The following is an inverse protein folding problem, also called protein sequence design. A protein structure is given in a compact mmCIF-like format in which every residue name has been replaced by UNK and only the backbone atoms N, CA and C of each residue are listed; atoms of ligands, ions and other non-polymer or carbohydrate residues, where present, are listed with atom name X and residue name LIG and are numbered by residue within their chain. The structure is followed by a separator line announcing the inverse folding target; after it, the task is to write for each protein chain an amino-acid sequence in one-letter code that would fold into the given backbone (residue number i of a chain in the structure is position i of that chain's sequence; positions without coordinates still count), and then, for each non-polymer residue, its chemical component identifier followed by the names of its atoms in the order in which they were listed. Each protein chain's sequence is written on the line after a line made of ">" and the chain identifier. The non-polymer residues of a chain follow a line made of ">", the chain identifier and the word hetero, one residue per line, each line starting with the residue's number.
data_IF_900215323817
#
_entry.id   IF_900215323817
#
_cell.length_a   1.000
_cell.length_b   1.000
_cell.length_c   1.000
_cell.angle_alpha   90.00
_cell.angle_beta   90.00
_cell.angle_gamma   90.00
#
_symmetry.space_group_name_H-M   'P 1'
#
loop_
_entity.id
_entity.type
_entity.pdbx_description
1 polymer ?
#
# COMPACT_ATOMS: atom_id res chain seq x y z
N UNK A 1 -0.58 -19.87 11.77
CA UNK A 1 -0.55 -18.77 12.93
C UNK A 1 -1.66 -17.95 11.88
N UNK A 2 -2.52 -17.23 13.04
CA UNK A 2 -3.30 -16.20 12.90
C UNK A 2 -2.50 -14.94 13.01
N UNK A 3 -2.99 -13.98 11.90
CA UNK A 3 -2.13 -12.83 11.84
C UNK A 3 -3.24 -11.38 11.74
N UNK A 4 -3.04 -10.36 11.77
CA UNK A 4 -4.09 -9.31 11.34
C UNK A 4 -3.16 -7.92 10.69
N UNK A 5 -3.35 -8.07 9.25
CA UNK A 5 -2.64 -7.64 8.19
C UNK A 5 -2.89 -6.36 8.77
N UNK A 6 -2.90 -5.11 7.98
CA UNK A 6 -3.15 -3.69 7.64
C UNK A 6 -2.59 -2.82 6.97
N UNK A 7 -3.22 -2.12 5.98
CA UNK A 7 -1.94 -1.43 5.10
C UNK A 7 -2.98 0.22 5.48
N UNK A 8 -1.94 1.29 4.97
CA UNK A 8 -2.66 2.68 5.14
C UNK A 8 -2.14 3.61 4.90
N UNK A 9 -2.50 4.41 3.85
CA UNK A 9 -1.66 5.21 3.27
C UNK A 9 -2.31 6.58 4.19
N UNK A 10 -1.15 7.28 4.74
CA UNK A 10 -1.36 7.94 6.23
C UNK A 10 -1.21 9.67 5.67
N UNK A 11 -1.65 9.96 4.13
CA UNK A 11 -1.16 11.04 3.57
C UNK A 11 -0.16 12.06 4.17
N UNK A 12 1.03 12.04 3.27
CA UNK A 12 1.73 13.01 4.25
C UNK A 12 2.04 12.87 5.54
N UNK A 13 2.61 11.31 6.10
CA UNK A 13 2.92 11.34 7.37
C UNK A 13 4.01 11.85 8.05
N UNK A 14 5.03 12.65 7.21
CA UNK A 14 5.92 13.17 7.38
C UNK A 14 5.99 14.58 8.64
N UNK A 15 4.69 15.06 8.06
CA UNK A 15 4.17 16.54 8.78
C UNK A 15 3.32 16.85 9.99
N UNK A 16 3.88 15.25 10.50
CA UNK A 16 3.70 15.10 12.04
C UNK A 16 4.19 14.94 12.79
N UNK A 17 5.91 15.03 11.99
CA UNK A 17 7.26 15.61 12.48
C UNK A 17 8.12 16.69 12.46
N UNK A 18 8.69 16.89 13.70
CA UNK A 18 9.87 18.43 14.02
C UNK A 18 10.87 17.56 13.14
N UNK A 19 11.81 19.38 12.75
CA UNK A 19 12.65 19.04 11.66
C UNK A 19 13.93 18.06 11.70
N UNK A 20 13.71 17.42 13.42
CA UNK A 20 14.84 16.32 14.26
C UNK A 20 14.64 15.34 14.33
N UNK A 21 13.44 14.82 12.95
CA UNK A 21 12.45 13.57 13.36
C UNK A 21 11.96 12.99 14.42
N UNK A 22 11.46 14.42 15.54
CA UNK A 22 10.88 13.89 16.80
C UNK A 22 8.85 14.06 16.27
N UNK A 23 7.96 13.21 16.97
CA UNK A 23 6.81 13.40 16.83
C UNK A 23 6.30 14.74 17.36
N UNK A 24 5.57 15.37 16.72
CA UNK A 24 5.12 17.10 17.03
C UNK A 24 3.99 16.59 17.97
N UNK A 25 4.17 17.16 19.04
CA UNK A 25 3.29 17.17 20.02
C UNK A 25 2.07 18.49 20.67
N UNK A 26 1.96 19.28 19.79
CA UNK A 26 1.01 20.05 20.05
C UNK A 26 0.38 20.32 18.64
N UNK A 27 -1.00 21.08 18.66
CA UNK A 27 -1.65 22.08 17.48
C UNK A 27 -2.25 20.96 17.34
N UNK A 28 -2.49 21.37 16.12
CA UNK A 28 -3.21 20.48 14.74
C UNK A 28 -2.70 19.10 14.41
N UNK A 29 -1.22 18.98 14.50
CA UNK A 29 -0.28 18.13 14.01
C UNK A 29 -0.61 16.42 15.30
N UNK A 30 -0.85 17.26 16.74
CA UNK A 30 -0.94 16.41 17.76
C UNK A 30 -2.29 15.84 17.89
N UNK A 31 -3.16 16.77 17.13
CA UNK A 31 -4.39 15.87 17.26
C UNK A 31 -5.09 15.39 15.74
N UNK A 32 -4.51 15.39 14.99
CA UNK A 32 -3.98 14.47 14.14
C UNK A 32 -3.64 12.98 14.08
N UNK A 33 -2.41 13.56 14.88
CA UNK A 33 -1.85 12.02 15.46
C UNK A 33 -2.26 10.94 16.59
N UNK A 34 -3.49 12.23 17.41
CA UNK A 34 -4.13 11.12 18.10
C UNK A 34 -4.62 10.24 17.45
N UNK A 35 -5.90 11.17 17.12
CA UNK A 35 -7.15 10.66 15.37
C UNK A 35 -6.34 9.11 14.75
N UNK A 36 -5.24 9.37 14.48
CA UNK A 36 -4.25 7.93 13.79
C UNK A 36 -4.20 7.18 14.74
N UNK A 37 -3.43 7.11 15.99
CA UNK A 37 -3.82 6.60 17.20
C UNK A 37 -4.54 5.99 17.13
N UNK A 38 -6.22 6.36 17.02
CA UNK A 38 -7.06 6.06 17.63
C UNK A 38 -7.59 5.13 16.82
N UNK A 39 -7.73 5.46 15.50
CA UNK A 39 -7.59 4.33 14.35
C UNK A 39 -6.69 3.16 14.34
N UNK A 40 -5.25 3.29 14.57
CA UNK A 40 -4.70 2.39 14.69
C UNK A 40 -5.02 1.59 16.04
N UNK A 41 -4.98 1.62 17.06
CA UNK A 41 -5.81 1.06 17.90
C UNK A 41 -7.01 0.46 17.97
N UNK A 42 -7.78 0.75 17.34
CA UNK A 42 -8.96 0.18 16.62
C UNK A 42 -9.09 -1.02 16.12
N UNK A 43 -7.92 -0.86 14.47
CA UNK A 43 -7.55 -1.73 13.86
C UNK A 43 -6.59 -3.26 14.68
N UNK A 44 -5.94 -2.37 15.71
CA UNK A 44 -5.09 -3.61 15.94
C UNK A 44 -4.05 -4.72 15.41
N UNK A 45 -3.52 -3.78 14.31
CA UNK A 45 -2.73 -4.99 13.70
C UNK A 45 -1.52 -5.53 14.28
N UNK A 46 -1.22 -6.98 13.57
CA UNK A 46 0.02 -7.11 13.97
C UNK A 46 1.17 -6.89 13.09
N UNK A 47 0.57 -6.55 12.07
CA UNK A 47 1.68 -5.90 10.68
C UNK A 47 1.01 -4.77 10.45
N UNK A 48 1.31 -4.15 10.23
CA UNK A 48 0.49 -2.38 9.53
C UNK A 48 1.88 -1.89 8.46
N UNK A 49 1.61 -2.28 7.22
CA UNK A 49 2.38 -1.42 6.54
C UNK A 49 1.71 0.04 6.04
N UNK A 50 2.67 1.06 5.96
CA UNK A 50 2.52 2.22 5.93
C UNK A 50 3.03 3.00 4.94
N UNK A 51 2.02 3.85 3.68
CA UNK A 51 1.81 4.03 2.84
C UNK A 51 2.19 5.94 2.66
N UNK A 52 3.07 6.71 2.41
CA UNK A 52 2.93 7.63 2.37
C UNK A 52 3.90 8.35 3.98
N UNK A 53 4.59 7.43 4.62
CA UNK A 53 5.70 7.38 5.88
C UNK A 53 6.59 8.35 6.11
N UNK A 54 6.99 9.05 7.30
CA UNK A 54 7.89 9.55 7.84
C UNK A 54 9.37 9.77 6.70
N UNK A 55 9.58 10.59 6.09
CA UNK A 55 10.98 10.70 5.37
C UNK A 55 11.46 12.14 5.52
N UNK A 56 11.74 12.60 6.97
CA UNK A 56 12.99 13.41 7.30
C UNK A 56 14.03 13.75 7.48
N UNK A 57 15.00 14.19 6.87
CA UNK A 57 16.40 13.62 6.81
C UNK A 57 17.17 14.32 7.90
N UNK A 58 17.76 13.68 8.84
CA UNK A 58 18.52 14.13 10.06
C UNK A 58 19.54 13.64 9.59
N UNK A 59 20.23 14.88 9.76
CA UNK A 59 22.11 14.75 9.05
C UNK A 59 22.15 14.07 7.49
N UNK A 60 21.43 14.37 6.96
CA UNK A 60 21.34 13.73 5.15
C UNK A 60 21.19 12.26 5.69
N UNK A 61 20.54 11.82 6.63
CA UNK A 61 20.14 10.33 6.58
C UNK A 61 18.59 10.41 6.97
N UNK A 62 17.76 9.50 6.08
CA UNK A 62 16.15 8.96 6.69
C UNK A 62 16.25 8.63 7.96
N UNK A 63 15.59 8.76 8.41
CA UNK A 63 15.46 7.91 10.10
C UNK A 63 14.08 7.68 9.77
N UNK A 64 13.03 7.09 8.70
CA UNK A 64 11.78 6.69 9.01
C UNK A 64 11.10 5.45 9.88
N UNK A 65 12.17 4.37 9.98
CA UNK A 65 12.19 3.69 11.16
C UNK A 65 11.89 4.24 12.52
N UNK A 66 12.99 4.90 13.29
CA UNK A 66 13.15 5.87 13.93
C UNK A 66 12.13 6.39 14.47
N UNK A 67 11.42 7.42 13.93
CA UNK A 67 10.51 8.49 13.65
C UNK A 67 9.26 7.44 13.72
N UNK A 68 8.76 6.42 13.40
CA UNK A 68 7.88 5.55 13.36
C UNK A 68 7.77 4.99 14.90
N UNK A 69 8.87 4.57 15.37
CA UNK A 69 9.06 4.08 16.89
C UNK A 69 8.70 5.61 17.72
N UNK A 70 9.10 6.34 17.81
CA UNK A 70 9.25 7.76 18.49
C UNK A 70 7.41 7.95 18.49
N UNK A 71 7.17 8.21 17.44
CA UNK A 71 5.85 8.34 17.06
C UNK A 71 5.35 7.42 17.61
N UNK A 72 5.00 5.86 17.58
CA UNK A 72 4.21 4.85 17.91
C UNK A 72 4.75 4.73 19.37
N UNK A 73 5.68 4.67 20.47
CA UNK A 73 6.06 5.29 21.34
C UNK A 73 5.27 6.20 22.49
N UNK A 74 5.03 7.24 21.71
CA UNK A 74 4.32 8.66 22.25
C UNK A 74 2.84 8.39 22.37
N UNK A 75 2.20 7.80 21.06
CA UNK A 75 0.78 8.18 20.87
C UNK A 75 -0.01 6.22 20.77
N UNK A 76 0.87 5.34 20.58
CA UNK A 76 0.39 4.17 21.10
C UNK A 76 1.28 3.28 22.13
N UNK A 77 1.71 4.03 23.33
CA UNK A 77 2.81 3.26 24.52
C UNK A 77 1.98 1.71 24.88
N UNK A 78 1.01 1.41 24.61
CA UNK A 78 0.67 -0.05 25.02
C UNK A 78 0.70 -0.99 23.56
N UNK A 79 1.29 -0.62 22.74
CA UNK A 79 1.49 -1.89 21.52
C UNK A 79 3.05 -2.05 21.78
N UNK A 80 4.19 -1.40 22.03
CA UNK A 80 5.34 -1.84 21.76
C UNK A 80 5.85 -2.00 20.56
N UNK A 81 5.10 -1.20 19.47
CA UNK A 81 5.27 -0.98 17.99
C UNK A 81 6.71 -1.06 17.74
N UNK A 82 7.34 -1.75 16.88
CA UNK A 82 8.83 -1.90 15.91
C UNK A 82 8.79 -1.31 14.78
N UNK A 83 9.29 0.06 13.99
CA UNK A 83 9.71 0.43 12.50
C UNK A 83 10.55 -0.96 11.85
N UNK A 84 10.16 -0.55 10.51
CA UNK A 84 11.09 -0.96 9.06
C UNK A 84 10.59 -0.12 8.20
N UNK A 85 11.82 0.01 7.38
CA UNK A 85 11.67 0.44 6.27
C UNK A 85 12.66 -0.06 5.29
N UNK A 86 12.45 0.16 4.01
CA UNK A 86 13.65 -0.10 3.16
C UNK A 86 14.33 0.32 2.38
N UNK A 87 14.36 0.61 1.03
CA UNK A 87 15.16 0.91 0.51
C UNK A 87 14.49 3.12 0.28
N UNK A 88 15.32 4.02 0.34
CA UNK A 88 15.20 5.09 0.71
C UNK A 88 14.49 5.46 -0.74
N UNK A 89 13.25 6.29 -0.77
CA UNK A 89 12.59 6.85 -2.34
C UNK A 89 13.49 7.88 -2.21
N UNK A 90 13.79 8.65 -3.64
CA UNK A 90 14.70 9.71 -3.99
C UNK A 90 14.06 10.82 -3.88
N UNK A 91 13.00 10.78 -3.79
CA UNK A 91 11.71 11.84 -3.26
C UNK A 91 11.15 11.64 -1.52
N UNK A 92 10.02 11.91 -1.42
CA UNK A 92 9.12 11.81 0.06
C UNK A 92 8.49 11.10 -0.38
N UNK A 93 7.96 10.23 0.84
CA UNK A 93 6.92 9.65 1.08
C UNK A 93 7.23 8.00 1.06
N UNK A 94 7.94 7.88 2.08
CA UNK A 94 8.60 6.34 2.42
C UNK A 94 7.36 5.37 2.63
N UNK A 95 7.75 4.02 2.17
CA UNK A 95 7.46 2.57 2.67
C UNK A 95 7.78 2.21 3.57
N UNK A 96 7.09 2.30 4.93
CA UNK A 96 7.71 1.73 6.05
C UNK A 96 6.27 0.55 6.39
N UNK A 97 7.08 0.33 7.64
CA UNK A 97 6.04 -0.87 8.59
C UNK A 97 6.08 -0.74 10.38
N UNK A 98 4.98 -1.14 10.52
CA UNK A 98 4.78 -0.94 11.99
C UNK A 98 4.43 -2.61 12.24
N UNK A 99 4.71 -3.47 13.28
CA UNK A 99 4.51 -4.61 13.51
C UNK A 99 4.85 -4.66 15.15
N UNK A 100 4.51 -5.61 15.71
CA UNK A 100 4.19 -6.27 17.48
C UNK A 100 5.32 -6.60 17.01
N UNK A 101 6.51 -7.10 17.67
CA UNK A 101 8.25 -7.58 18.06
C UNK A 101 7.11 -9.10 18.84
N UNK A 102 6.41 -8.67 19.64
CA UNK A 102 5.63 -9.79 20.80
C UNK A 102 5.03 -11.33 19.73
N UNK A 103 4.99 -10.64 18.74
CA UNK A 103 4.23 -11.76 17.71
C UNK A 103 4.73 -12.16 16.69
N UNK A 104 5.60 -11.36 16.38
CA UNK A 104 6.07 -11.71 14.60
C UNK A 104 7.99 -10.83 14.86
N UNK A 105 8.77 -11.53 14.40
CA UNK A 105 10.02 -10.82 14.06
C UNK A 105 10.08 -10.98 12.42
N UNK A 106 10.35 -9.75 12.05
CA UNK A 106 10.20 -8.96 10.26
C UNK A 106 11.21 -8.45 9.98
N UNK A 107 12.24 -9.11 8.84
CA UNK A 107 13.61 -8.71 8.24
C UNK A 107 13.10 -7.56 6.83
N UNK A 108 13.64 -6.98 6.52
CA UNK A 108 14.03 -6.52 4.94
C UNK A 108 15.02 -7.51 4.39
N UNK A 109 14.03 -7.69 3.45
CA UNK A 109 14.89 -8.83 2.65
C UNK A 109 14.50 -8.94 1.03
N UNK A 110 15.70 -7.65 0.53
CA UNK A 110 15.30 -7.45 -0.91
C UNK A 110 16.14 -8.59 -1.82
N UNK A 111 15.72 -8.48 -3.11
CA UNK A 111 16.62 -9.34 -3.66
C UNK A 111 17.73 -8.52 -4.15
N UNK A 112 18.64 -9.13 -3.85
CA UNK A 112 20.53 -9.18 -4.25
C UNK A 112 20.78 -8.80 -5.59
N UNK A 113 20.26 -9.81 -6.27
CA UNK A 113 20.36 -10.11 -7.98
C UNK A 113 20.29 -8.36 -8.84
N UNK A 114 21.35 -8.38 -9.19
CA UNK A 114 21.30 -6.74 -10.33
C UNK A 114 20.43 -6.66 -11.29
N UNK A 115 20.00 -5.73 -11.76
CA UNK A 115 18.91 -5.60 -12.24
C UNK A 115 17.42 -6.13 -11.78
N UNK A 116 17.31 -7.17 -10.83
CA UNK A 116 15.70 -7.24 -10.25
C UNK A 116 15.76 -6.77 -8.97
N UNK A 117 16.61 -5.83 -8.22
CA UNK A 117 16.41 -4.93 -7.28
C UNK A 117 15.24 -3.91 -7.69
N UNK A 118 14.03 -3.85 -6.14
CA UNK A 118 13.34 -2.89 -6.52
C UNK A 118 13.73 -0.85 -6.89
N UNK A 119 14.63 -0.85 -6.44
CA UNK A 119 15.19 0.44 -6.24
C UNK A 119 16.32 0.80 -7.13
N UNK A 120 16.68 -0.41 -8.20
CA UNK A 120 17.34 -0.15 -9.64
C UNK A 120 15.69 0.04 -10.49
N UNK A 121 16.96 0.13 -11.93
CA UNK A 121 15.85 0.31 -12.90
C UNK A 121 15.64 -1.21 -13.62
N UNK A 122 15.10 -1.59 -13.95
CA UNK A 122 14.54 -2.50 -14.45
C UNK A 122 13.10 -2.49 -15.73
N UNK A 123 13.60 -3.70 -16.38
CA UNK A 123 13.18 -3.81 -17.96
C UNK A 123 11.81 -4.71 -18.57
N UNK A 124 10.25 -4.37 -18.89
CA UNK A 124 9.30 -5.01 -18.58
C UNK A 124 8.74 -4.53 -19.69
N UNK A 125 7.47 -5.69 -20.56
CA UNK A 125 7.14 -5.11 -22.25
C UNK A 125 5.57 -4.83 -21.37
N UNK A 126 5.33 -3.57 -21.11
CA UNK A 126 3.47 -2.88 -20.51
C UNK A 126 2.43 -2.82 -21.93
N UNK A 127 3.23 -3.33 -23.50
CA UNK A 127 2.45 -2.90 -24.86
C UNK A 127 2.16 -4.57 -25.25
N UNK A 128 2.71 -5.31 -24.87
CA UNK A 128 2.75 -6.75 -25.23
C UNK A 128 3.32 -6.81 -26.65
N UNK A 129 4.28 -6.06 -27.07
CA UNK A 129 4.85 -5.66 -28.52
C UNK A 129 6.34 -6.52 -28.63
N UNK A 130 6.19 -7.51 -27.41
CA UNK A 130 8.09 -7.86 -27.22
C UNK A 130 9.35 -6.91 -27.77
N UNK A 131 8.88 -5.58 -26.99
CA UNK A 131 9.73 -4.20 -26.78
C UNK A 131 9.73 -4.56 -25.06
N UNK A 132 11.04 -4.66 -24.64
CA UNK A 132 11.30 -3.70 -23.06
C UNK A 132 11.56 -2.92 -23.03
N UNK A 133 10.55 -2.11 -21.97
CA UNK A 133 10.94 -0.76 -22.25
C UNK A 133 11.36 -0.84 -20.41
N UNK A 134 12.45 0.35 -20.52
CA UNK A 134 13.20 0.48 -19.14
C UNK A 134 12.50 1.40 -18.02
N UNK A 135 12.07 1.25 -16.74
CA UNK A 135 11.26 1.57 -16.00
C UNK A 135 11.99 1.73 -14.90
N UNK A 136 11.46 2.58 -13.55
CA UNK A 136 12.27 2.51 -12.12
C UNK A 136 11.14 3.12 -11.24
N UNK A 137 10.93 2.25 -9.95
CA UNK A 137 10.15 2.88 -9.28
C UNK A 137 10.90 4.44 -8.68
N UNK A 138 9.62 4.91 -8.76
CA UNK A 138 10.19 6.66 -8.01
C UNK A 138 9.82 5.93 -6.03
N UNK A 139 9.33 5.33 -5.57
CA UNK A 139 9.07 4.76 -4.22
C UNK A 139 9.18 3.20 -4.22
N UNK A 140 10.48 2.84 -4.27
CA UNK A 140 10.78 1.37 -3.88
C UNK A 140 9.87 0.45 -3.43
N UNK A 141 9.41 -0.25 -4.11
CA UNK A 141 8.54 -1.33 -2.77
C UNK A 141 9.21 -1.90 -1.77
N UNK A 142 8.67 -2.13 -0.28
CA UNK A 142 8.87 -2.50 0.66
C UNK A 142 8.77 -4.01 0.79
N UNK A 143 10.03 -4.71 0.76
CA UNK A 143 10.05 -6.29 0.38
C UNK A 143 10.31 -6.92 1.71
N UNK A 144 9.89 -7.37 2.44
CA UNK A 144 10.18 -8.21 3.81
C UNK A 144 9.60 -9.57 3.90
N UNK A 145 10.37 -10.04 4.96
CA UNK A 145 10.26 -11.60 5.20
C UNK A 145 9.36 -11.58 6.59
N UNK A 146 7.97 -12.05 6.64
CA UNK A 146 7.63 -12.65 8.12
C UNK A 146 8.05 -13.98 9.06
N UNK A 147 8.24 -13.86 9.97
CA UNK A 147 8.54 -14.91 10.79
C UNK A 147 8.16 -15.24 12.13
N UNK A 148 7.91 -16.47 12.36
CA UNK A 148 7.36 -16.58 13.75
C UNK A 148 8.50 -15.96 14.88
N UNK A 149 8.39 -16.27 16.17
CA UNK A 149 9.62 -15.40 17.04
C UNK A 149 10.48 -16.19 17.25
N UNK A 150 9.79 -17.77 17.12
CA UNK A 150 11.11 -19.16 16.89
C UNK A 150 12.01 -19.01 15.59
N UNK A 151 11.90 -18.12 14.91
CA UNK A 151 12.12 -17.82 13.21
C UNK A 151 12.01 -18.22 12.43
N UNK A 152 10.54 -19.65 12.24
CA UNK A 152 9.96 -19.73 11.29
C UNK A 152 9.58 -19.02 10.21
N UNK A 153 10.17 -18.73 9.15
CA UNK A 153 8.96 -18.51 7.81
C UNK A 153 7.70 -18.55 7.73
N UNK A 154 6.95 -17.75 7.35
CA UNK A 154 5.75 -17.40 7.39
C UNK A 154 5.18 -17.55 5.77
N UNK A 155 5.88 -15.83 5.58
CA UNK A 155 5.06 -15.05 4.10
C UNK A 155 5.90 -14.18 3.50
N UNK A 156 6.17 -14.02 2.51
CA UNK A 156 6.51 -12.68 1.87
C UNK A 156 5.63 -11.35 1.84
N UNK A 157 6.34 -10.30 2.58
CA UNK A 157 5.02 -9.10 2.37
C UNK A 157 5.83 -8.10 1.48
N UNK A 158 5.27 -7.83 0.40
CA UNK A 158 5.51 -6.82 -0.16
C UNK A 158 4.35 -5.07 0.10
N UNK A 159 4.99 -3.90 0.46
CA UNK A 159 4.25 -2.97 0.69
C UNK A 159 4.56 -2.20 -0.70
N UNK A 160 3.61 -1.59 -1.17
CA UNK A 160 3.68 -0.94 -2.40
C UNK A 160 2.99 0.44 -2.41
N UNK A 161 3.72 1.27 -3.17
CA UNK A 161 2.84 2.42 -3.51
C UNK A 161 2.82 2.77 -5.40
N UNK A 162 2.29 2.46 -5.68
CA UNK A 162 2.81 2.46 -7.57
C UNK A 162 2.56 3.97 -7.70
N UNK A 163 2.39 4.01 -9.20
CA UNK A 163 2.36 5.74 -10.05
C UNK A 163 0.77 5.63 -9.94
N UNK A 164 0.60 7.29 -9.42
CA UNK A 164 -0.96 7.49 -9.96
C UNK A 164 -0.88 7.86 -10.96
N UNK A 165 -2.59 7.61 -11.65
CA UNK A 165 -3.03 7.68 -13.19
C UNK A 165 -3.29 9.30 -12.55
N UNK A 166 -3.36 9.81 -11.75
CA UNK A 166 -4.22 10.88 -11.77
C UNK A 166 -2.77 12.35 -12.42
N UNK A 167 -3.41 13.25 -13.25
CA UNK A 167 -2.38 13.89 -13.44
C UNK A 167 -2.53 15.85 -13.23
N UNK A 168 -1.50 15.76 -12.01
CA UNK A 168 -1.65 16.92 -11.15
C UNK A 168 -1.36 18.53 -11.87
N UNK A 169 -0.31 18.65 -12.90
CA UNK A 169 0.04 19.33 -13.70
C UNK A 169 -1.46 20.27 -14.37
N UNK A 170 -1.27 21.20 -14.59
CA UNK A 170 -2.15 22.14 -15.74
C UNK A 170 -1.73 21.76 -16.84
N UNK A 171 -2.17 21.41 -18.18
CA UNK A 171 -1.72 20.50 -19.22
C UNK A 171 -3.22 20.78 -19.93
N UNK A 172 -2.82 21.26 -21.59
CA UNK A 172 -3.28 21.43 -22.61
C UNK A 172 -3.93 20.32 -22.78
N UNK A 173 -5.31 19.72 -23.60
CA UNK A 173 -6.06 18.96 -24.05
C UNK A 173 -4.92 17.50 -24.53
N UNK A 174 -4.46 18.27 -25.80
CA UNK A 174 -3.24 17.59 -26.44
C UNK A 174 -2.15 16.26 -25.90
N UNK A 175 -1.75 16.96 -24.67
CA UNK A 175 -0.94 16.59 -23.69
C UNK A 175 -1.82 15.81 -22.65
N UNK A 176 -2.77 15.91 -22.29
CA UNK A 176 -4.12 15.51 -21.42
C UNK A 176 -3.31 13.36 -21.48
N UNK A 177 -3.67 13.21 -22.98
CA UNK A 177 -3.74 12.19 -23.43
C UNK A 177 -2.65 11.44 -23.42
N UNK A 178 -1.28 11.75 -23.67
CA UNK A 178 0.11 11.32 -23.99
C UNK A 178 0.60 11.35 -22.43
N UNK A 179 0.01 11.93 -21.56
CA UNK A 179 0.54 12.13 -20.33
C UNK A 179 0.01 10.65 -19.39
N UNK A 180 -1.49 10.95 -19.55
CA UNK A 180 -2.32 9.97 -19.09
C UNK A 180 -1.73 8.58 -19.41
N UNK A 181 -1.52 8.22 -20.80
CA UNK A 181 -1.00 7.02 -21.49
C UNK A 181 0.36 6.77 -20.65
N UNK A 182 1.44 7.45 -21.07
CA UNK A 182 2.59 7.50 -19.85
C UNK A 182 2.18 7.06 -18.83
N UNK A 183 2.18 7.59 -17.97
CA UNK A 183 1.73 7.76 -16.53
C UNK A 183 1.08 6.14 -16.03
N UNK A 184 -0.06 5.42 -16.82
CA UNK A 184 -0.30 4.25 -16.67
C UNK A 184 0.46 3.33 -17.21
N UNK A 185 1.34 3.45 -18.31
CA UNK A 185 2.12 2.47 -18.80
C UNK A 185 3.30 2.45 -17.60
N UNK A 186 3.38 3.05 -17.13
CA UNK A 186 4.31 3.23 -16.21
C UNK A 186 3.89 2.58 -14.35
N UNK A 187 2.79 2.79 -14.23
CA UNK A 187 2.24 2.10 -13.07
C UNK A 187 2.30 0.71 -13.40
N UNK A 188 1.58 -0.02 -15.20
CA UNK A 188 1.85 -1.33 -15.55
C UNK A 188 3.06 -1.79 -15.22
N UNK A 189 3.97 -1.01 -15.60
CA UNK A 189 5.61 -1.47 -15.57
C UNK A 189 6.16 -1.82 -14.06
N UNK A 190 5.51 -1.34 -13.05
CA UNK A 190 5.68 -0.95 -11.34
C UNK A 190 4.76 -2.87 -11.32
N UNK A 191 3.76 -2.45 -11.47
CA UNK A 191 2.94 -4.10 -10.92
C UNK A 191 3.63 -5.01 -11.65
N UNK A 192 3.89 -5.04 -12.92
CA UNK A 192 4.95 -6.01 -13.71
C UNK A 192 5.92 -6.92 -12.68
N UNK A 193 6.83 -5.55 -12.33
CA UNK A 193 8.00 -6.04 -11.88
C UNK A 193 7.47 -7.00 -10.33
N UNK A 194 6.57 -5.55 -9.67
CA UNK A 194 6.09 -6.64 -8.55
C UNK A 194 5.41 -8.13 -8.98
N UNK A 195 4.95 -8.22 -9.57
CA UNK A 195 4.12 -9.40 -9.91
C UNK A 195 5.43 -10.64 -10.40
N UNK A 196 6.50 -10.05 -11.06
CA UNK A 196 7.49 -11.20 -11.43
C UNK A 196 7.96 -11.51 -9.69
N UNK A 197 8.50 -10.60 -9.31
CA UNK A 197 8.90 -10.79 -7.61
C UNK A 197 7.92 -11.98 -6.84
N UNK A 198 6.58 -11.74 -7.08
CA UNK A 198 5.76 -12.73 -6.54
C UNK A 198 5.74 -14.18 -7.70
N UNK A 199 6.31 -14.09 -8.67
CA UNK A 199 6.24 -15.17 -9.12
C UNK A 199 7.13 -16.09 -9.03
N UNK A 200 8.19 -15.60 -8.56
CA UNK A 200 9.87 -15.66 -8.29
C UNK A 200 9.40 -16.19 -6.41
N UNK A 201 8.92 -15.98 -5.69
CA UNK A 201 8.33 -16.59 -4.78
C UNK A 201 7.63 -17.73 -4.76
N UNK A 202 6.52 -17.25 -5.38
CA UNK A 202 5.95 -18.57 -5.44
C UNK A 202 6.27 -19.99 -5.88
N UNK A 203 7.18 -19.57 -6.74
CA UNK A 203 8.24 -20.76 -7.85
C UNK A 203 8.97 -21.73 -6.71
N UNK A 204 9.18 -20.85 -5.78
CA UNK A 204 10.16 -21.45 -4.21
C UNK A 204 9.07 -22.07 -3.49
N UNK A 205 7.67 -22.09 -3.51
CA UNK A 205 6.76 -22.58 -2.87
C UNK A 205 6.45 -21.60 -1.33
N UNK A 206 6.92 -19.97 -1.70
CA UNK A 206 6.77 -19.22 -0.67
C UNK A 206 5.17 -18.96 -0.77
N UNK A 207 4.41 -18.65 0.64
CA UNK A 207 3.29 -17.52 0.60
C UNK A 207 3.45 -16.12 0.70
N UNK A 208 3.00 -15.30 -0.33
CA UNK A 208 2.91 -14.40 -0.87
C UNK A 208 1.76 -13.47 -0.29
N UNK A 209 1.96 -11.97 0.24
CA UNK A 209 1.35 -11.10 0.17
C UNK A 209 1.77 -9.57 -0.32
N UNK A 210 0.70 -8.70 -1.25
CA UNK A 210 1.40 -7.93 -1.72
C UNK A 210 -0.04 -7.07 -1.61
N UNK A 211 0.81 -5.52 -0.65
CA UNK A 211 -0.51 -4.23 0.12
C UNK A 211 -0.03 -3.42 -0.26
N UNK A 212 -0.93 -2.56 -0.43
CA UNK A 212 -0.36 -1.03 -0.23
C UNK A 212 -1.56 0.01 -1.24
N UNK A 213 -0.87 0.98 -1.64
CA UNK A 213 -2.15 2.02 -2.73
C UNK A 213 -1.32 1.57 -3.65
N UNK A 214 -2.18 1.03 -4.68
CA UNK A 214 -2.13 0.37 -6.05
C UNK A 214 -2.42 1.76 -7.17
N UNK A 215 -3.18 2.55 -6.47
CA UNK A 215 -3.37 3.47 -7.59
C UNK A 215 -4.41 3.13 -8.30
N UNK A 216 -5.13 2.12 -8.43
CA UNK A 216 -5.54 1.49 -9.30
C UNK A 216 -6.87 0.50 -8.75
N UNK A 217 -7.97 0.14 -9.37
CA UNK A 217 -9.04 -0.42 -9.13
C UNK A 217 -8.83 -1.84 -10.06
N UNK A 218 -10.35 -2.27 -9.69
CA UNK A 218 -10.72 -3.71 -10.50
C UNK A 218 -11.32 -3.31 -11.52
N UNK A 219 -11.61 -2.33 -12.02
CA UNK A 219 -12.50 -2.03 -13.13
C UNK A 219 -11.05 -1.15 -14.32
N UNK A 220 -11.84 -1.22 -15.58
CA UNK A 220 -10.73 -0.58 -16.34
C UNK A 220 -11.69 1.11 -16.60
N UNK A 221 -10.76 1.88 -16.87
CA UNK A 221 -10.69 3.05 -17.15
C UNK A 221 -11.00 3.57 -18.75
N UNK A 222 -11.36 4.26 -18.96
CA UNK A 222 -11.61 5.00 -20.49
C UNK A 222 -10.28 4.47 -21.32
N UNK A 223 -8.83 4.72 -20.79
CA UNK A 223 -7.61 4.73 -21.18
C UNK A 223 -7.11 3.09 -20.96
N UNK A 224 -7.50 2.31 -19.99
CA UNK A 224 -6.63 1.25 -19.67
C UNK A 224 -7.94 0.32 -20.80
N UNK A 225 -8.99 0.50 -20.85
CA UNK A 225 -9.70 -0.39 -22.20
C UNK A 225 -8.80 -0.71 -23.22
N UNK A 226 -8.24 0.13 -23.71
CA UNK A 226 -6.99 0.18 -24.71
C UNK A 226 -5.76 -0.94 -24.56
N UNK A 227 -5.55 -1.26 -23.71
CA UNK A 227 -4.62 -2.44 -22.96
C UNK A 227 -5.49 -3.47 -22.23
N UNK A 228 -6.14 -3.43 -22.22
CA UNK A 228 -7.26 -4.87 -21.66
C UNK A 228 -7.02 -5.54 -20.37
N UNK A 229 -6.24 -4.38 -19.59
CA UNK A 229 -6.20 -4.82 -17.89
C UNK A 229 -6.05 -3.77 -17.41
N UNK A 230 -6.05 -4.01 -15.90
CA UNK A 230 -5.58 -2.71 -14.91
C UNK A 230 -4.29 -3.69 -14.01
N UNK A 231 -3.67 -2.34 -13.07
CA UNK A 231 -2.79 -3.06 -12.96
C UNK A 231 -2.82 -3.60 -11.51
N UNK A 232 -4.56 -3.69 -11.09
CA UNK A 232 -4.63 -4.70 -10.19
C UNK A 232 -4.61 -5.91 -10.68
N UNK A 233 -5.48 -6.18 -11.65
CA UNK A 233 -5.57 -7.37 -12.79
C UNK A 233 -3.44 -7.59 -12.68
N UNK A 234 -3.24 -6.83 -13.63
CA UNK A 234 -1.52 -7.35 -13.47
C UNK A 234 -0.74 -8.09 -12.00
N UNK A 235 -1.32 -7.75 -11.03
CA UNK A 235 -0.84 -7.83 -9.71
C UNK A 235 -1.52 -9.46 -9.40
N UNK A 236 -2.73 -9.55 -9.63
CA UNK A 236 -3.39 -10.71 -9.84
C UNK A 236 -2.57 -12.10 -10.28
N UNK A 237 -1.84 -11.88 -11.08
CA UNK A 237 -1.75 -13.00 -12.16
C UNK A 237 -2.27 -13.13 -13.43
N UNK A 238 -1.56 -14.59 -14.03
CA UNK A 238 -2.42 -15.31 -15.12
C UNK A 238 -3.16 -16.19 -14.51
N UNK A 239 -4.19 -16.41 -15.79
CA UNK A 239 -5.45 -17.32 -15.76
C UNK A 239 -4.33 -18.60 -16.27
N UNK A 240 -3.58 -18.66 -17.08
CA UNK A 240 -2.87 -20.09 -17.16
C UNK A 240 -2.63 -20.62 -15.76
N UNK A 241 -1.98 -19.87 -14.99
CA UNK A 241 -1.40 -20.53 -13.84
C UNK A 241 -1.79 -19.83 -12.48
N UNK A 242 -3.55 -20.86 -11.94
CA UNK A 242 -4.35 -20.85 -10.78
C UNK A 242 -4.09 -20.90 -9.86
N UNK A 243 -2.94 -21.37 -9.78
CA UNK A 243 -1.95 -21.98 -8.20
C UNK A 243 -1.41 -20.82 -7.87
N UNK A 244 -0.84 -19.52 -8.75
CA UNK A 244 -0.29 -18.63 -8.72
C UNK A 244 -1.01 -17.58 -8.23
N UNK A 245 -2.18 -17.82 -8.93
CA UNK A 245 -2.94 -16.21 -9.08
C UNK A 245 -3.44 -15.54 -7.14
N UNK A 246 -2.74 -14.42 -7.09
CA UNK A 246 -3.14 -14.02 -5.60
C UNK A 246 -4.98 -13.87 -5.49
N UNK A 247 -5.23 -13.93 -4.61
CA UNK A 247 -6.79 -13.38 -4.24
C UNK A 247 -7.12 -12.00 -3.46
N UNK A 248 -7.99 -11.34 -3.58
CA UNK A 248 -7.99 -9.87 -3.00
C UNK A 248 -8.35 -10.47 -1.38
N UNK A 249 -8.56 -10.04 -0.28
CA UNK A 249 -8.37 -9.93 0.75
C UNK A 249 -9.40 -9.10 1.35
N UNK A 250 -10.21 -8.06 0.08
CA UNK A 250 -11.18 -7.17 0.52
C UNK A 250 -12.41 -7.15 -0.30
N UNK A 251 -13.71 -6.97 0.20
CA UNK A 251 -14.68 -7.20 -1.05
C UNK A 251 -14.62 -6.30 -2.69
N UNK A 252 -14.85 -7.24 -3.43
CA UNK A 252 -15.07 -6.29 -4.43
C UNK A 252 -16.05 -5.25 -4.57
N UNK A 253 -15.56 -3.86 -5.10
CA UNK A 253 -15.96 -2.81 -5.26
C UNK A 253 -17.53 -3.22 -6.74
N UNK A 254 -18.29 -2.62 -6.53
CA UNK A 254 -19.82 -3.04 -7.24
C UNK A 254 -19.66 -1.20 -7.87
N UNK A 255 -20.16 -0.86 -8.93
CA UNK A 255 -20.33 0.27 -9.83
C UNK A 255 -22.17 0.86 -9.17
N UNK A 256 -21.89 2.07 -8.77
CA UNK A 256 -23.38 2.73 -8.67
C UNK A 256 -23.59 4.28 -8.88
N UNK A 257 -24.73 4.79 -8.77
CA UNK A 257 -24.68 6.19 -9.02
C UNK A 257 -23.61 7.27 -8.35
N UNK A 258 -23.40 6.54 -7.77
CA UNK A 258 -22.04 7.88 -6.94
C UNK A 258 -20.27 7.37 -7.12
N UNK A 259 -20.45 6.18 -8.35
CA UNK A 259 -18.97 5.26 -7.95
C UNK A 259 -18.40 4.28 -7.24
N UNK A 260 -17.89 3.53 -7.15
CA UNK A 260 -17.63 2.56 -6.71
C UNK A 260 -17.52 2.06 -4.77
N UNK A 261 -18.25 1.15 -4.74
CA UNK A 261 -18.97 0.72 -3.58
C UNK A 261 -18.78 -0.32 -2.88
N UNK A 262 -17.90 -0.94 -2.33
CA UNK A 262 -16.95 -0.22 -1.45
C UNK A 262 -15.34 0.70 -1.94
N UNK A 263 -15.61 1.49 -1.40
CA UNK A 263 -14.01 2.48 -1.58
C UNK A 263 -13.05 2.96 -0.64
N UNK A 264 -11.58 2.65 -0.52
CA UNK A 264 -10.23 3.52 -0.30
C UNK A 264 -10.24 4.66 -0.36
N UNK A 265 -10.56 5.38 -1.41
CA UNK A 265 -9.99 6.43 -2.02
C UNK A 265 -11.38 7.55 -2.55
N UNK A 266 -11.04 8.85 -1.99
CA UNK A 266 -12.46 9.64 -2.68
C UNK A 266 -11.78 10.91 -3.05
N UNK A 267 -11.63 11.26 -4.30
CA UNK A 267 -11.15 12.11 -5.01
C UNK A 267 -12.31 12.95 -6.15
N UNK A 268 -11.38 14.09 -6.53
CA UNK A 268 -11.99 15.34 -6.87
C UNK A 268 -11.68 15.10 -8.19
N UNK A 269 -12.01 14.87 -9.56
CA UNK A 269 -11.44 15.28 -11.18
C UNK A 269 -11.43 16.47 -11.05
N UNK A 270 -10.06 16.71 -12.04
CA UNK A 270 -9.75 18.17 -12.10
C UNK A 270 -10.19 18.44 -13.00
N UNK A 271 -10.61 17.80 -14.17
CA UNK A 271 -11.30 18.22 -15.23
C UNK A 271 -12.84 18.90 -15.08
N UNK A 272 -13.49 17.60 -14.77
CA UNK A 272 -15.39 17.95 -14.63
C UNK A 272 -15.57 18.54 -12.73
N UNK A 273 -14.82 18.29 -12.32
CA UNK A 273 -14.73 18.72 -10.85
C UNK A 273 -15.88 17.99 -10.09
N UNK A 274 -16.10 16.83 -10.72
CA UNK A 274 -17.13 15.69 -9.66
C UNK A 274 -16.00 14.83 -8.54
N UNK A 275 -16.78 14.61 -7.68
CA UNK A 275 -16.41 13.69 -6.61
C UNK A 275 -16.42 11.96 -7.27
N UNK A 276 -15.26 11.33 -7.04
CA UNK A 276 -15.14 10.07 -7.57
C UNK A 276 -15.01 9.27 -6.45
N UNK A 277 -15.42 7.97 -6.24
CA UNK A 277 -14.93 7.04 -5.25
C UNK A 277 -14.08 5.58 -6.27
N UNK A 278 -12.96 5.24 -5.18
CA UNK A 278 -12.62 3.75 -5.91
C UNK A 278 -12.06 3.03 -5.15
N UNK A 279 -11.70 1.71 -5.13
CA UNK A 279 -11.12 1.18 -3.97
C UNK A 279 -9.48 1.31 -4.61
N UNK A 280 -8.39 1.64 -3.98
CA UNK A 280 -7.21 1.73 -4.94
C UNK A 280 -5.87 0.96 -3.78
N UNK A 281 -6.41 1.03 -2.33
CA UNK A 281 -5.47 0.71 -1.19
C UNK A 281 -5.86 -1.11 -1.17
N UNK A 282 -5.36 -1.78 -1.31
CA UNK A 282 -5.32 -3.57 -1.65
C UNK A 282 -3.89 -4.46 -0.50
N UNK A 283 -5.28 -5.35 -0.37
CA UNK A 283 -4.30 -6.84 0.48
C UNK A 283 -4.44 -7.94 -0.66
N UNK A 284 -3.32 -8.48 -1.06
CA UNK A 284 -3.71 -9.33 -1.91
C UNK A 284 -2.80 -10.75 -1.59
N UNK A 285 -3.20 -11.81 -1.59
CA UNK A 285 -2.75 -12.76 -0.47
C UNK A 285 -2.68 -14.21 -1.87
N UNK A 286 -1.44 -14.50 -1.86
CA UNK A 286 -1.07 -16.08 -2.37
C UNK A 286 -2.10 -16.99 -2.11
N UNK A 287 -2.39 -18.42 -2.78
CA UNK A 287 -3.41 -19.34 -2.24
C UNK A 287 -2.95 -20.30 -1.26
N UNK A 288 -2.10 -20.39 -0.48
CA UNK A 288 -1.31 -20.60 0.53
C UNK A 288 -2.12 -20.34 1.81
N UNK A 289 -2.33 -18.58 1.83
CA UNK A 289 -3.19 -18.20 3.11
C UNK A 289 -4.49 -18.32 3.14
N UNK A 290 -4.85 -18.72 4.12
CA UNK A 290 -6.28 -18.57 4.67
C UNK A 290 -6.26 -17.30 4.75
N UNK A 291 -7.81 -16.58 4.63
CA UNK A 291 -8.48 -15.13 4.37
C UNK A 291 -9.62 -15.50 5.91
N UNK A 292 -9.85 -15.11 6.93
CA UNK A 292 -11.01 -14.62 7.67
C UNK A 292 -11.43 -13.77 7.39
N UNK A 293 -10.81 -12.59 7.50
CA UNK A 293 -12.44 -11.63 7.29
C UNK A 293 -11.36 -10.51 6.53
N UNK A 294 -11.74 -9.66 5.68
CA UNK A 294 -11.08 -8.55 5.44
C UNK A 294 -12.07 -7.02 5.10
N UNK A 295 -11.59 -6.09 5.77
CA UNK A 295 -12.42 -4.75 5.79
C UNK A 295 -11.83 -3.50 5.46
N UNK A 296 -12.71 -2.73 4.94
CA UNK A 296 -12.28 -1.55 4.55
C UNK A 296 -13.15 -0.52 5.58
N UNK A 297 -11.87 0.08 6.19
CA UNK A 297 -12.08 1.28 7.49
C UNK A 297 -13.13 2.66 7.14
N UNK A 298 -13.86 2.08 5.97
CA UNK A 298 -15.02 3.15 5.33
C UNK A 298 -16.04 3.95 6.50
N UNK A 299 -16.29 4.47 6.87
CA UNK A 299 -17.56 5.01 7.60
C UNK A 299 -18.92 5.30 6.86
N UNK A 300 -18.42 5.43 5.74
CA UNK A 300 -19.84 5.67 4.61
C UNK A 300 -19.71 4.58 3.80
N UNK A 301 -19.16 3.12 4.02
CA UNK A 301 -19.86 2.05 3.50
C UNK A 301 -20.34 1.14 4.26
N UNK A 302 -19.49 1.35 5.54
CA UNK A 302 -20.03 0.33 6.55
C UNK A 302 -20.54 1.18 8.20
N UNK A 303 -21.75 1.32 7.17
CA UNK A 303 -22.81 2.09 8.16
C UNK A 303 -22.83 1.36 9.38
N UNK A 304 -23.21 0.12 9.88
CA UNK A 304 -23.57 -0.97 10.66
C UNK A 304 -22.41 -1.68 11.80
N UNK A 305 -21.42 -1.24 11.54
CA UNK A 305 -20.11 -1.57 12.46
C UNK A 305 -20.16 -0.22 13.26
N UNK A 306 -20.23 -0.43 14.44
CA UNK A 306 -19.91 0.34 15.64
C UNK A 306 -18.75 1.16 15.77
N UNK A 307 -17.54 0.20 15.76
CA UNK A 307 -16.05 0.22 15.86
C UNK A 307 -15.74 1.51 14.56
N UNK A 308 -15.84 0.80 13.75
CA UNK A 308 -16.18 2.12 12.45
C UNK A 308 -16.86 3.47 12.67
N UNK A 309 -17.80 3.09 13.07
CA UNK A 309 -18.83 4.32 13.02
C UNK A 309 -18.19 5.57 14.20
N UNK A 310 -17.94 5.05 15.46
CA UNK A 310 -17.34 5.80 16.62
C UNK A 310 -15.85 6.71 16.03
N UNK A 311 -15.13 5.74 14.98
CA UNK A 311 -13.77 7.02 14.79
C UNK A 311 -14.28 7.81 13.27
N UNK A 312 -15.35 8.07 12.80
CA UNK A 312 -15.87 8.47 11.42
C UNK A 312 -15.34 9.43 11.82
N UNK A 313 -14.99 10.58 12.65
CA UNK A 313 -14.25 11.87 12.49
C UNK A 313 -12.79 11.76 12.14
N UNK A 314 -12.12 10.55 13.03
CA UNK A 314 -11.33 10.73 12.24
C UNK A 314 -10.55 10.02 11.42
N UNK A 315 -11.44 8.96 10.57
CA UNK A 315 -11.29 8.36 9.46
C UNK A 315 -11.58 9.81 8.26
N UNK A 316 -12.29 10.70 8.30
CA UNK A 316 -12.60 11.51 7.66
C UNK A 316 -11.48 12.76 7.71
N UNK A 317 -10.77 12.52 8.76
CA UNK A 317 -9.74 14.19 9.05
C UNK A 317 -8.37 13.55 8.83
N UNK A 318 -7.81 12.15 8.68
CA UNK A 318 -6.73 11.42 8.99
C UNK A 318 -5.88 11.66 7.71
N UNK A 319 -6.25 11.00 6.60
CA UNK A 319 -6.29 10.87 4.92
C UNK A 319 -7.13 10.88 4.06
N UNK A 320 -7.01 10.83 3.07
CA UNK A 320 -8.06 11.15 1.69
C UNK A 320 -8.26 9.74 1.56
N UNK A 321 -7.72 8.76 2.26
CA UNK A 321 -7.91 7.34 2.09
C UNK A 321 -7.93 6.69 3.55
N UNK A 322 -8.81 5.80 3.39
CA UNK A 322 -9.33 5.03 4.59
C UNK A 322 -8.49 3.51 4.56
N UNK A 323 -7.86 3.37 5.69
CA UNK A 323 -7.47 2.13 5.94
C UNK A 323 -7.81 0.84 5.61
N UNK A 324 -7.24 -0.14 4.93
CA UNK A 324 -7.63 -2.24 4.93
C UNK A 324 -6.99 -2.91 5.75
N UNK A 325 -7.77 -3.47 5.95
CA UNK A 325 -7.06 -4.74 7.30
C UNK A 325 -7.63 -6.33 6.49
N UNK A 326 -6.82 -7.03 6.78
CA UNK A 326 -6.82 -8.43 6.32
C UNK A 326 -6.54 -9.48 7.76
N UNK A 327 -7.86 -10.25 8.57
CA UNK A 327 -7.50 -11.23 9.49
C UNK A 327 -7.16 -12.37 8.75
N UNK A 328 -5.57 -13.02 8.65
CA UNK A 328 -5.39 -14.20 7.68
C UNK A 328 -4.67 -15.60 9.07
N UNK A 329 -5.04 -16.70 8.29
CA UNK A 329 -4.36 -18.01 8.61
C UNK A 329 -3.04 -18.35 7.76
N UNK A 330 -2.25 -18.39 8.46
CA UNK A 330 -0.64 -18.98 7.63
C UNK A 330 -0.73 -19.90 8.60
N UNK A 331 -0.35 -20.98 7.03
CA UNK A 331 -0.21 -22.26 7.77
C UNK A 331 1.18 -22.93 7.66
N UNK A 332 2.08 -23.34 8.39
CA UNK A 332 3.56 -23.08 8.76
C UNK A 332 3.32 -24.65 8.53
#
# INVERSE_FOLDING_TARGET
>A
MNLKLGVYNIAWMRDLFEKDGQPITTGKEEARSRQLADIIRAIDPDFLGIVEGPDTLVNGTKTSTSQLEAWSAHFLPEFTFKGIHGFPSPGQQELCALYKPDKLQVLFTPETKAGDRFDEPFLVDTTNRMIKEQYKHYRPPLELSLLTLEGKFLTRVIVAHTKSKGIFDKVDYARFEQISQRDRLRQFGECMHIRQRCDDYLAKGQNVVVMGDINDGFELDFYENRFAKSAVEILLGDLWRPEWILKTALPKPRLNAGGYVPYSGKFKDRITRDEFTILIDHILLSQGIKLIKGEIWNPQTEKSNPQIQNLKHALNSVSDHFPVSAEVEIIT
#
